data_IF_160880015211
#
_entry.id   IF_160880015211
#
_cell.length_a   1.000
_cell.length_b   1.000
_cell.length_c   1.000
_cell.angle_alpha   90.00
_cell.angle_beta   90.00
_cell.angle_gamma   90.00
#
_symmetry.space_group_name_H-M   'P 1'
#
loop_
_entity.id
_entity.type
_entity.pdbx_description
1 polymer ?
#
# COMPACT_ATOMS: atom_id res chain seq x y z
N UNK A 1 2.51 -28.03 -26.14
CA UNK A 1 2.94 -28.60 -24.42
C UNK A 1 2.27 -27.29 -23.94
N UNK A 2 1.67 -28.54 -22.67
CA UNK A 2 0.37 -28.05 -21.26
C UNK A 2 1.64 -26.47 -20.59
N UNK A 3 0.87 -25.81 -20.22
CA UNK A 3 0.68 -25.37 -19.22
C UNK A 3 -0.44 -23.80 -19.27
N UNK A 4 -1.75 -24.10 -19.41
CA UNK A 4 -2.90 -23.68 -17.60
C UNK A 4 -1.97 -22.68 -16.72
N UNK A 5 -2.48 -21.62 -16.21
CA UNK A 5 -3.79 -21.80 -15.65
C UNK A 5 -4.63 -20.50 -15.96
N UNK A 6 -6.08 -20.53 -15.84
CA UNK A 6 -6.64 -19.06 -16.00
C UNK A 6 -6.33 -17.98 -15.07
N UNK A 7 -5.76 -16.76 -15.81
CA UNK A 7 -5.54 -15.62 -14.46
C UNK A 7 -7.01 -15.59 -14.11
N UNK A 8 -7.17 -15.90 -12.45
CA UNK A 8 -8.49 -16.32 -11.52
C UNK A 8 -8.70 -14.90 -11.55
N UNK A 9 -10.06 -14.54 -11.81
CA UNK A 9 -11.24 -13.20 -11.94
C UNK A 9 -11.51 -13.61 -10.34
N UNK A 10 -10.64 -13.61 -9.18
CA UNK A 10 -11.35 -14.47 -7.88
C UNK A 10 -10.01 -13.65 -6.97
N UNK A 11 -9.31 -13.07 -7.06
CA UNK A 11 -8.82 -12.38 -6.22
C UNK A 11 -8.52 -11.69 -6.50
N UNK A 12 -9.67 -10.75 -5.48
CA UNK A 12 -9.81 -8.73 -5.38
C UNK A 12 -8.78 -8.59 -4.60
N UNK A 13 -8.27 -9.18 -3.41
CA UNK A 13 -7.08 -8.49 -2.79
C UNK A 13 -6.04 -8.06 -3.72
N UNK A 14 -5.64 -9.07 -5.04
CA UNK A 14 -4.37 -8.75 -5.81
C UNK A 14 -4.57 -7.56 -6.88
N UNK A 15 -6.20 -7.43 -7.14
CA UNK A 15 -6.68 -6.54 -8.17
C UNK A 15 -6.90 -5.33 -7.04
N UNK A 16 -7.20 -5.25 -6.02
CA UNK A 16 -6.87 -4.28 -5.26
C UNK A 16 -5.43 -3.34 -5.00
N UNK A 17 -4.78 -4.56 -4.87
CA UNK A 17 -3.29 -4.02 -4.28
C UNK A 17 -2.60 -3.47 -6.08
N UNK A 18 -2.61 -3.95 -7.25
CA UNK A 18 -2.34 -3.39 -8.02
C UNK A 18 -3.02 -2.35 -9.16
N UNK A 19 -3.97 -2.20 -8.63
CA UNK A 19 -5.02 -0.36 -8.45
C UNK A 19 -4.53 0.12 -7.37
N UNK A 20 -4.24 0.24 -6.61
CA UNK A 20 -2.94 0.83 -5.81
C UNK A 20 -1.92 1.55 -5.80
N UNK A 21 -1.16 0.20 -6.50
CA UNK A 21 0.40 0.63 -6.66
C UNK A 21 0.40 1.46 -8.22
N UNK A 22 -0.47 0.79 -8.97
CA UNK A 22 -0.34 2.04 -9.87
C UNK A 22 -1.22 3.76 -9.73
N UNK A 23 -1.70 3.99 -9.21
CA UNK A 23 -2.09 4.95 -8.47
C UNK A 23 -0.99 5.59 -7.87
N UNK A 24 -0.38 5.35 -6.97
CA UNK A 24 0.53 5.61 -6.13
C UNK A 24 1.76 5.79 -6.97
N UNK A 25 2.45 5.30 -8.01
CA UNK A 25 3.08 4.99 -8.92
C UNK A 25 3.41 6.21 -10.16
N UNK A 26 1.35 6.66 -10.77
CA UNK A 26 1.15 7.36 -11.91
C UNK A 26 1.20 8.88 -11.00
N UNK A 27 1.04 8.57 -9.64
CA UNK A 27 0.74 10.06 -9.10
C UNK A 27 1.91 11.55 -8.97
N UNK A 28 1.44 12.57 -9.36
CA UNK A 28 3.13 13.77 -9.41
C UNK A 28 3.01 13.93 -7.63
N UNK A 29 2.04 13.36 -6.72
CA UNK A 29 2.06 13.29 -5.39
C UNK A 29 2.36 11.76 -4.73
N UNK A 30 2.87 11.37 -4.58
CA UNK A 30 3.13 9.37 -4.73
C UNK A 30 2.50 9.69 -2.87
N UNK A 31 3.62 10.79 -2.20
CA UNK A 31 3.22 10.65 -0.70
C UNK A 31 1.45 11.01 -0.57
N UNK A 32 1.08 11.74 -1.03
CA UNK A 32 -0.30 12.13 -0.83
C UNK A 32 -1.74 11.11 -1.17
N UNK A 33 -0.57 10.26 -2.39
CA UNK A 33 -1.59 9.66 -2.90
C UNK A 33 -1.66 8.06 -2.21
N UNK A 34 -0.52 8.27 -1.25
CA UNK A 34 -0.29 7.24 0.20
C UNK A 34 -1.19 7.53 1.29
N UNK A 35 -0.89 8.56 1.30
CA UNK A 35 -1.73 8.66 2.38
C UNK A 35 -3.11 8.81 2.31
N UNK A 36 -3.57 9.09 0.86
CA UNK A 36 -4.98 9.05 1.28
C UNK A 36 -5.73 7.42 0.79
N UNK A 37 -4.69 6.57 0.48
CA UNK A 37 -4.96 5.06 0.46
C UNK A 37 -5.17 4.49 2.07
N UNK A 38 -3.92 4.80 2.80
CA UNK A 38 -4.38 4.84 4.33
C UNK A 38 -5.21 5.10 4.95
N UNK A 39 -6.23 6.25 4.49
CA UNK A 39 -6.64 7.00 5.24
C UNK A 39 -8.33 6.09 4.75
N UNK A 40 -8.38 6.17 3.85
CA UNK A 40 -9.39 4.89 3.32
C UNK A 40 -9.91 3.70 3.44
N UNK A 41 -8.39 3.02 3.95
CA UNK A 41 -8.77 1.96 5.01
C UNK A 41 -8.99 2.01 6.51
N UNK A 42 -9.28 3.59 7.03
CA UNK A 42 -9.34 4.20 8.48
C UNK A 42 -8.04 3.24 9.24
N UNK A 43 -7.10 3.62 8.91
CA UNK A 43 -5.20 3.29 9.33
C UNK A 43 -4.48 4.37 9.82
N UNK A 44 -3.96 4.15 10.71
CA UNK A 44 -3.76 5.38 11.27
C UNK A 44 -1.68 5.24 10.89
N UNK A 45 -1.42 6.30 11.46
CA UNK A 45 0.49 6.37 10.95
C UNK A 45 0.98 5.07 11.67
N UNK A 46 0.53 5.67 13.21
CA UNK A 46 0.68 4.65 14.18
C UNK A 46 0.79 3.39 13.74
N UNK A 47 -0.84 3.09 13.29
CA UNK A 47 -1.57 1.66 13.25
C UNK A 47 -0.31 0.95 12.14
N UNK A 48 -0.11 1.45 11.07
CA UNK A 48 0.88 0.84 10.20
C UNK A 48 2.20 1.04 10.12
N UNK A 49 2.67 1.87 10.81
CA UNK A 49 4.03 1.73 11.34
C UNK A 49 4.54 0.61 12.70
N UNK A 50 3.52 0.13 13.50
CA UNK A 50 3.48 -0.88 14.24
C UNK A 50 3.32 -2.08 13.44
N UNK A 51 2.63 -2.51 12.53
CA UNK A 51 2.38 -3.36 11.78
C UNK A 51 3.57 -4.00 10.56
N UNK A 52 4.24 -2.76 10.62
CA UNK A 52 5.90 -2.72 9.74
C UNK A 52 6.99 -3.09 10.03
N UNK A 53 6.86 -2.82 11.49
CA UNK A 53 8.29 -2.75 12.54
C UNK A 53 9.01 -1.50 12.26
N UNK A 54 8.43 -0.42 12.20
CA UNK A 54 8.98 1.01 11.84
C UNK A 54 8.38 2.37 12.62
N UNK A 55 9.37 3.05 12.69
CA UNK A 55 8.97 4.52 13.50
C UNK A 55 7.43 5.19 12.54
N UNK A 56 6.72 5.78 13.62
CA UNK A 56 5.39 6.13 12.83
C UNK A 56 6.03 7.72 11.85
N UNK A 57 7.27 8.23 12.09
CA UNK A 57 7.82 9.62 11.59
C UNK A 57 8.33 9.10 10.03
N UNK A 58 8.41 7.75 9.88
CA UNK A 58 9.47 7.20 8.74
C UNK A 58 7.87 6.94 7.88
N UNK A 59 6.67 6.93 8.14
CA UNK A 59 5.74 7.01 7.42
C UNK A 59 5.07 8.56 7.06
N UNK A 60 5.40 9.27 8.37
CA UNK A 60 4.62 10.57 8.19
C UNK A 60 5.73 11.15 7.25
N UNK A 61 7.28 11.04 6.75
CA UNK A 61 8.13 11.30 6.26
C UNK A 61 7.54 10.84 4.60
N UNK A 62 7.44 9.95 4.55
CA UNK A 62 7.01 9.33 2.96
C UNK A 62 5.47 10.18 2.70
N UNK A 63 4.74 10.51 3.31
CA UNK A 63 3.27 10.59 3.20
C UNK A 63 2.89 12.41 2.91
N UNK A 64 4.49 12.95 3.27
CA UNK A 64 4.45 14.39 3.41
C UNK A 64 5.03 14.65 2.32
N UNK A 65 6.29 13.57 1.78
CA UNK A 65 6.62 13.90 0.32
C UNK A 65 8.11 14.32 1.01
N UNK A 66 8.83 14.79 2.19
CA UNK A 66 9.66 14.83 3.26
C UNK A 66 11.06 13.84 2.48
N UNK A 67 10.60 12.67 2.30
CA UNK A 67 11.16 11.45 1.86
C UNK A 67 10.74 11.14 0.12
N UNK A 68 12.35 12.07 -0.87
CA UNK A 68 11.61 11.83 -2.25
C UNK A 68 11.69 10.38 -3.11
N UNK A 69 10.06 10.15 -3.44
CA UNK A 69 9.98 8.88 -4.13
C UNK A 69 10.12 7.61 -3.03
N UNK A 70 8.64 7.21 -2.28
CA UNK A 70 9.28 6.01 -1.75
C UNK A 70 9.74 4.69 -2.52
N UNK A 71 10.61 4.58 -2.83
CA UNK A 71 11.41 2.98 -3.73
C UNK A 71 10.33 1.66 -3.44
N UNK A 72 10.76 1.29 -4.50
CA UNK A 72 9.14 0.21 -5.01
C UNK A 72 8.97 -0.66 -4.21
N UNK A 73 9.63 -1.26 -3.18
CA UNK A 73 10.37 -1.97 -2.24
C UNK A 73 8.97 -1.59 -0.60
N UNK A 74 8.97 -0.19 -0.51
CA UNK A 74 8.35 0.37 0.52
C UNK A 74 7.21 0.45 0.17
N UNK A 75 6.44 1.23 -1.25
CA UNK A 75 5.19 0.99 -1.62
C UNK A 75 4.65 -0.28 -1.50
N UNK A 76 5.27 -1.59 -1.81
CA UNK A 76 4.98 -2.73 -1.95
C UNK A 76 4.75 -3.34 -0.34
N UNK A 77 4.87 -3.32 0.31
CA UNK A 77 5.15 -3.32 2.06
C UNK A 77 4.04 -2.20 2.64
N UNK A 78 3.67 -1.41 2.21
CA UNK A 78 2.74 -0.50 2.53
C UNK A 78 1.49 -0.97 2.16
N UNK A 79 1.12 -1.36 1.30
CA UNK A 79 0.04 -2.27 0.20
C UNK A 79 -0.52 -3.40 1.42
N UNK A 80 0.56 -3.95 1.12
CA UNK A 80 0.52 -5.38 1.50
C UNK A 80 -0.08 -5.28 2.76
N UNK A 81 0.80 -4.02 4.17
CA UNK A 81 0.52 -3.92 5.43
C UNK A 81 -1.37 -3.34 5.69
N UNK A 82 -1.50 -2.75 4.54
CA UNK A 82 -2.79 -1.32 4.05
C UNK A 82 -4.09 -2.91 4.23
N UNK A 83 -3.85 -3.77 3.18
CA UNK A 83 -4.60 -4.84 3.10
C UNK A 83 -4.74 -6.16 4.12
N UNK A 84 -4.03 -5.97 4.60
CA UNK A 84 -3.49 -6.98 5.66
C UNK A 84 -4.36 -6.83 7.19
N UNK A 85 -4.00 -5.29 7.46
CA UNK A 85 -4.75 -4.39 8.56
C UNK A 85 -6.02 -4.89 8.25
N UNK A 86 -6.62 -4.17 6.93
CA UNK A 86 -7.99 -4.34 6.37
C UNK A 86 -8.79 -5.86 6.68
N UNK A 87 -8.14 -6.95 6.17
CA UNK A 87 -8.64 -7.90 6.30
C UNK A 87 -8.41 -8.61 7.67
N UNK A 88 -7.76 -8.41 9.00
CA UNK A 88 -8.22 -8.67 9.85
C UNK A 88 -9.12 -7.62 10.96
N UNK A 89 -9.82 -7.17 10.11
CA UNK A 89 -10.54 -5.86 11.05
C UNK A 89 -12.24 -6.37 10.54
N UNK A 90 -12.31 -7.06 9.20
CA UNK A 90 -13.87 -7.96 8.58
C UNK A 90 -13.70 -7.36 7.37
#
# INVERSE_FOLDING_TARGET
>A
MIMNSGREISNPRGFLAEKIAGEITLSPSPGETLRKWRRNFGITQTDLSNHLGISPSVISDYESGRRRSPGIMIVSKIIDALLKIDELRG
#
